data_IF_961142774382
#
_entry.id   IF_961142774382
#
_cell.length_a   1.000
_cell.length_b   1.000
_cell.length_c   1.000
_cell.angle_alpha   90.00
_cell.angle_beta   90.00
_cell.angle_gamma   90.00
#
_symmetry.space_group_name_H-M   'P 1'
#
loop_
_entity.id
_entity.type
_entity.pdbx_description
1 polymer ?
#
# COMPACT_ATOMS: atom_id res chain seq x y z
N UNK A 1 -7.36 -16.32 -4.92
CA UNK A 1 -6.91 -15.71 -5.64
C UNK A 1 -6.23 -16.67 -6.29
N UNK A 2 -6.30 -16.27 -7.92
CA UNK A 2 -5.53 -17.03 -9.04
C UNK A 2 -5.20 -16.44 -9.99
N UNK A 3 -4.00 -16.52 -10.57
CA UNK A 3 -3.31 -16.03 -11.37
C UNK A 3 -2.55 -17.48 -12.56
N UNK A 4 -3.15 -16.90 -13.79
CA UNK A 4 -3.13 -18.01 -14.76
C UNK A 4 -2.25 -17.47 -16.08
N UNK A 5 -2.04 -18.21 -16.90
CA UNK A 5 -1.74 -17.49 -18.76
C UNK A 5 -3.19 -17.00 -18.95
N UNK A 6 -3.13 -17.31 -20.45
CA UNK A 6 -4.27 -16.89 -21.13
C UNK A 6 -5.59 -16.72 -20.49
N UNK A 7 -6.26 -18.06 -20.18
CA UNK A 7 -7.19 -17.97 -19.67
C UNK A 7 -8.14 -19.16 -18.66
N UNK A 8 -8.82 -19.39 -17.62
CA UNK A 8 -9.14 -20.34 -16.74
C UNK A 8 -10.34 -20.25 -16.57
N UNK A 9 -10.66 -21.81 -16.23
CA UNK A 9 -12.50 -21.87 -15.65
C UNK A 9 -12.15 -22.42 -14.41
N UNK A 10 -12.48 -21.92 -13.36
CA UNK A 10 -12.37 -22.59 -12.09
C UNK A 10 -13.78 -23.72 -11.60
N UNK A 11 -13.87 -24.84 -10.97
CA UNK A 11 -14.87 -25.15 -10.54
C UNK A 11 -14.61 -25.62 -9.06
N UNK A 12 -15.82 -25.81 -8.20
CA UNK A 12 -15.97 -26.10 -6.61
C UNK A 12 -16.80 -27.36 -6.90
N UNK A 13 -16.84 -27.98 -6.25
CA UNK A 13 -16.85 -29.70 -6.31
C UNK A 13 -17.80 -29.67 -7.31
N UNK A 14 -17.50 -29.54 -8.87
CA UNK A 14 -17.91 -29.73 -9.90
C UNK A 14 -18.69 -28.86 -10.86
N UNK A 15 -18.94 -28.16 -9.78
CA UNK A 15 -19.40 -26.49 -10.30
C UNK A 15 -18.90 -25.10 -10.67
N UNK A 16 -18.86 -24.89 -11.53
CA UNK A 16 -18.27 -23.48 -12.73
C UNK A 16 -18.22 -22.68 -11.52
N UNK A 17 -17.68 -22.21 -11.22
CA UNK A 17 -17.79 -20.82 -10.33
C UNK A 17 -16.88 -19.60 -10.71
N UNK A 18 -16.20 -19.88 -11.75
CA UNK A 18 -15.34 -18.52 -12.15
C UNK A 18 -15.08 -19.28 -13.43
N UNK A 19 -14.99 -18.04 -14.31
CA UNK A 19 -14.49 -18.06 -15.58
C UNK A 19 -13.70 -16.83 -15.93
N UNK A 20 -12.46 -16.99 -16.68
CA UNK A 20 -12.12 -15.73 -16.86
C UNK A 20 -11.17 -15.91 -18.52
N UNK A 21 -11.53 -14.96 -19.09
CA UNK A 21 -10.89 -14.98 -20.82
C UNK A 21 -11.39 -16.02 -21.69
N UNK A 22 -12.46 -16.95 -21.32
CA UNK A 22 -12.71 -18.15 -21.84
C UNK A 22 -14.53 -17.51 -22.51
N UNK A 23 -14.63 -18.04 -23.58
CA UNK A 23 -16.16 -17.74 -24.68
C UNK A 23 -17.49 -18.66 -23.45
N UNK A 24 -18.16 -17.91 -23.64
CA UNK A 24 -19.63 -18.32 -22.98
C UNK A 24 -19.98 -20.01 -23.25
N UNK A 25 -20.77 -20.68 -22.62
CA UNK A 25 -21.40 -22.40 -23.40
C UNK A 25 -20.32 -23.32 -22.63
N UNK A 26 -20.67 -24.31 -22.98
CA UNK A 26 -19.05 -25.80 -22.81
C UNK A 26 -18.26 -25.32 -22.71
N UNK A 27 -17.26 -25.81 -21.72
CA UNK A 27 -16.07 -25.96 -22.15
C UNK A 27 -15.37 -26.73 -22.27
N UNK A 28 -14.67 -27.45 -22.98
CA UNK A 28 -13.87 -28.38 -23.17
C UNK A 28 -12.22 -28.04 -23.34
N UNK A 29 -11.32 -29.15 -23.44
CA UNK A 29 -10.25 -29.12 -23.61
C UNK A 29 -9.07 -28.55 -24.60
N UNK A 30 -10.19 -28.50 -25.48
CA UNK A 30 -9.77 -27.39 -26.87
C UNK A 30 -10.33 -26.01 -27.14
N UNK A 31 -10.97 -25.77 -26.15
CA UNK A 31 -11.34 -24.59 -25.55
C UNK A 31 -10.24 -23.56 -25.38
N UNK A 32 -10.36 -22.23 -26.37
CA UNK A 32 -9.47 -21.44 -26.52
C UNK A 32 -9.98 -20.26 -25.64
N UNK A 33 -8.73 -19.44 -24.98
CA UNK A 33 -8.56 -18.43 -24.64
C UNK A 33 -9.30 -17.24 -25.70
N UNK A 34 -9.75 -16.02 -25.12
CA UNK A 34 -10.39 -15.24 -26.53
C UNK A 34 -9.17 -14.25 -26.74
N UNK A 35 -8.55 -13.69 -25.38
CA UNK A 35 -7.53 -13.15 -26.03
C UNK A 35 -6.22 -13.85 -25.68
N UNK A 36 -4.83 -13.11 -25.55
CA UNK A 36 -3.79 -13.59 -25.21
C UNK A 36 -3.72 -12.67 -23.92
N UNK A 37 -3.76 -13.15 -22.79
CA UNK A 37 -2.97 -12.26 -21.49
C UNK A 37 -1.30 -12.31 -21.27
N UNK A 38 -1.16 -10.48 -21.16
CA UNK A 38 0.32 -10.21 -21.71
C UNK A 38 0.54 -9.02 -20.40
N UNK A 39 2.12 -9.00 -20.24
CA UNK A 39 2.75 -7.70 -19.76
C UNK A 39 1.89 -7.70 -18.00
N UNK A 40 1.29 -6.88 -17.98
CA UNK A 40 0.46 -6.94 -16.51
C UNK A 40 -0.03 -7.56 -16.43
N UNK A 41 -1.26 -7.77 -16.88
CA UNK A 41 -2.25 -8.74 -16.88
C UNK A 41 -2.10 -10.09 -16.26
N UNK A 42 -1.10 -10.69 -17.16
CA UNK A 42 -0.63 -11.85 -16.75
C UNK A 42 0.00 -11.89 -15.09
N UNK A 43 0.24 -10.90 -14.68
CA UNK A 43 1.21 -11.03 -13.51
C UNK A 43 0.61 -10.82 -12.44
N UNK A 44 -0.81 -10.41 -12.09
CA UNK A 44 -2.27 -9.67 -11.35
C UNK A 44 -2.88 -11.07 -11.06
N UNK A 45 -3.42 -11.33 -9.94
CA UNK A 45 -3.53 -12.06 -9.07
C UNK A 45 -5.68 -11.76 -9.22
N UNK A 46 -5.95 -12.93 -9.73
CA UNK A 46 -7.28 -12.28 -9.89
C UNK A 46 -8.01 -12.78 -8.17
N UNK A 47 -9.14 -11.96 -8.32
CA UNK A 47 -9.69 -12.24 -6.12
C UNK A 47 -10.83 -12.35 -6.79
N UNK A 48 -11.51 -13.65 -5.93
CA UNK A 48 -12.99 -14.53 -6.02
C UNK A 48 -13.14 -14.54 -4.43
N UNK A 49 -14.38 -13.74 -4.27
CA UNK A 49 -14.95 -14.40 -2.96
C UNK A 49 -15.78 -15.78 -3.16
N UNK A 50 -15.60 -16.73 -2.65
CA UNK A 50 -16.35 -17.92 -2.45
C UNK A 50 -17.04 -17.65 -1.40
N UNK A 51 -18.43 -17.89 -1.38
CA UNK A 51 -18.93 -18.00 0.10
C UNK A 51 -19.53 -19.40 0.40
N UNK A 52 -19.53 -19.58 1.93
CA UNK A 52 -19.16 -20.58 2.77
C UNK A 52 -20.51 -21.63 2.30
N UNK A 53 -21.49 -21.30 1.54
CA UNK A 53 -22.64 -22.11 1.33
C UNK A 53 -22.48 -22.54 -0.11
N UNK A 54 -21.40 -22.10 -0.88
CA UNK A 54 -21.18 -22.91 -2.05
C UNK A 54 -19.72 -24.15 -1.49
N UNK A 55 -19.32 -24.61 0.51
CA UNK A 55 -18.87 -25.63 0.20
C UNK A 55 -19.51 -26.62 0.95
N UNK A 56 -19.55 -27.62 0.81
CA UNK A 56 -19.82 -29.19 1.44
C UNK A 56 -18.83 -29.27 2.91
N UNK A 57 -19.95 -29.87 4.08
CA UNK A 57 -19.33 -30.29 5.02
C UNK A 57 -18.20 -31.64 4.73
N UNK A 58 -16.86 -31.38 5.00
CA UNK A 58 -15.39 -32.35 4.89
C UNK A 58 -14.90 -31.60 3.39
N UNK A 59 -14.47 -32.97 3.05
CA UNK A 59 -13.68 -32.60 1.50
C UNK A 59 -14.13 -31.69 0.52
N UNK A 60 -13.53 -30.35 0.05
CA UNK A 60 -13.76 -29.81 -0.79
C UNK A 60 -12.80 -29.95 -1.97
N UNK A 61 -13.34 -30.24 -3.25
CA UNK A 61 -12.42 -30.11 -4.50
C UNK A 61 -12.97 -28.73 -5.02
N UNK A 62 -11.26 -28.46 -5.44
CA UNK A 62 -10.72 -27.15 -6.23
C UNK A 62 -10.26 -27.71 -7.32
N UNK A 63 -10.63 -27.64 -8.71
CA UNK A 63 -10.47 -28.33 -9.76
C UNK A 63 -9.97 -26.84 -10.91
N UNK A 64 -9.59 -26.68 -11.75
CA UNK A 64 -8.65 -25.44 -12.53
C UNK A 64 -8.15 -25.80 -14.12
N UNK A 65 -9.03 -26.00 -14.92
CA UNK A 65 -8.80 -26.10 -16.13
C UNK A 65 -7.65 -24.58 -16.86
N UNK A 66 -6.56 -24.55 -17.22
CA UNK A 66 -6.48 -23.47 -17.71
C UNK A 66 -5.94 -23.40 -19.47
N UNK A 67 -6.43 -22.63 -20.03
CA UNK A 67 -6.47 -22.89 -21.58
C UNK A 67 -5.58 -21.71 -22.32
N UNK A 68 -4.68 -21.85 -23.06
CA UNK A 68 -4.19 -20.98 -24.04
C UNK A 68 -5.25 -20.31 -25.00
N UNK A 69 -4.55 -19.01 -25.76
CA UNK A 69 -4.86 -18.73 -26.88
C UNK A 69 -4.36 -18.79 -28.46
N UNK A 70 -3.25 -19.45 -28.27
CA UNK A 70 -2.31 -20.16 -29.38
C UNK A 70 -2.07 -21.39 -29.03
N UNK A 71 -2.58 -22.58 -29.39
CA UNK A 71 -2.26 -23.95 -29.46
C UNK A 71 -1.09 -24.17 -29.65
N UNK A 72 0.54 -23.10 -29.74
CA UNK A 72 1.59 -23.32 -30.01
C UNK A 72 2.53 -22.23 -29.27
N UNK A 73 1.88 -21.95 -27.88
CA UNK A 73 2.03 -21.40 -26.93
C UNK A 73 3.47 -22.50 -26.06
N UNK A 74 4.27 -21.82 -25.87
CA UNK A 74 5.57 -22.84 -25.22
C UNK A 74 5.52 -22.77 -23.62
N UNK A 75 4.93 -21.74 -23.11
CA UNK A 75 4.38 -21.26 -21.89
C UNK A 75 2.95 -21.56 -21.19
N UNK A 76 3.40 -21.86 -20.09
CA UNK A 76 2.18 -22.21 -19.16
C UNK A 76 2.09 -22.35 -17.80
N UNK A 77 1.56 -21.49 -17.09
CA UNK A 77 1.80 -21.52 -15.74
C UNK A 77 -0.18 -21.55 -14.75
N UNK A 78 -0.10 -21.49 -13.67
CA UNK A 78 -0.84 -21.81 -12.73
C UNK A 78 -0.15 -20.83 -11.51
N UNK A 79 -1.03 -20.22 -10.56
CA UNK A 79 -0.71 -19.83 -8.86
C UNK A 79 -1.88 -19.60 -8.69
N UNK A 80 -2.02 -20.58 -7.06
CA UNK A 80 -3.41 -20.30 -6.69
C UNK A 80 -2.72 -20.06 -5.46
N UNK A 81 -3.74 -19.44 -4.59
CA UNK A 81 -3.88 -19.02 -3.24
C UNK A 81 -5.49 -18.93 -2.42
N UNK A 82 -5.33 -19.78 -2.03
CA UNK A 82 -7.05 -19.39 -1.34
C UNK A 82 -6.67 -19.51 0.37
N UNK A 83 -7.62 -18.66 0.94
CA UNK A 83 -7.87 -18.18 2.17
C UNK A 83 -8.93 -18.38 2.57
N UNK A 84 -9.08 -19.05 3.97
CA UNK A 84 -10.30 -19.18 4.61
C UNK A 84 -10.88 -17.91 5.63
N UNK A 85 -11.66 -17.42 5.69
CA UNK A 85 -12.09 -16.33 6.51
C UNK A 85 -13.35 -16.76 7.26
N UNK A 86 -13.26 -16.75 8.77
CA UNK A 86 -14.21 -17.63 10.05
C UNK A 86 -15.36 -16.84 9.96
N UNK A 87 -15.34 -15.69 9.45
CA UNK A 87 -16.55 -14.43 9.58
C UNK A 87 -16.35 -13.59 8.66
N UNK A 88 -17.49 -12.79 8.42
CA UNK A 88 -17.21 -11.13 7.52
C UNK A 88 -16.44 -10.19 8.40
N UNK A 89 -16.54 -10.45 9.67
CA UNK A 89 -15.51 -9.27 10.43
C UNK A 89 -13.89 -9.93 9.83
N UNK A 90 -13.45 -10.86 9.91
CA UNK A 90 -11.90 -11.38 9.01
C UNK A 90 -12.13 -10.45 7.32
N UNK A 91 -12.61 -10.17 6.80
CA UNK A 91 -12.76 -9.96 5.77
C UNK A 91 -12.81 -8.46 5.54
N UNK A 92 -13.36 -7.52 6.65
CA UNK A 92 -13.19 -6.44 6.71
C UNK A 92 -12.90 -6.12 8.40
N UNK A 93 -11.30 -6.07 8.95
CA UNK A 93 -11.50 -5.75 10.19
C UNK A 93 -11.62 -4.33 10.87
N UNK A 94 -12.60 -4.51 11.90
CA UNK A 94 -12.73 -3.33 12.97
C UNK A 94 -11.27 -2.82 13.63
N UNK A 95 -11.54 -1.60 13.65
CA UNK A 95 -10.52 -0.46 14.05
C UNK A 95 -10.27 -1.25 15.75
N UNK A 96 -8.74 -1.70 16.15
CA UNK A 96 -9.38 -2.06 16.95
C UNK A 96 -8.95 -1.12 18.51
N UNK A 97 -9.32 -1.11 19.40
CA UNK A 97 -8.75 0.02 20.49
C UNK A 97 -7.00 0.40 20.31
N UNK A 98 -6.07 -0.67 20.52
CA UNK A 98 -4.85 -0.38 20.51
C UNK A 98 -3.95 0.22 19.23
N UNK A 99 -4.73 0.46 18.05
CA UNK A 99 -4.96 1.23 16.66
C UNK A 99 -5.79 2.43 16.92
N UNK A 100 -6.46 2.69 17.20
CA UNK A 100 -7.22 4.21 17.16
C UNK A 100 -6.79 5.25 17.64
N UNK A 101 -5.42 5.15 18.26
CA UNK A 101 -5.22 6.89 18.52
C UNK A 101 -4.40 7.01 16.62
N UNK A 102 -3.63 5.86 16.20
CA UNK A 102 -3.08 6.48 15.05
C UNK A 102 -3.87 6.28 13.78
N UNK A 103 -5.09 5.24 14.06
CA UNK A 103 -5.99 5.55 12.90
C UNK A 103 -6.81 6.88 12.48
N UNK A 104 -7.48 7.67 13.68
CA UNK A 104 -7.98 8.68 13.90
C UNK A 104 -6.82 9.76 14.14
N UNK A 105 -5.93 9.71 14.28
CA UNK A 105 -4.83 11.37 13.74
C UNK A 105 -4.99 11.32 12.45
N UNK A 106 -4.59 9.99 11.49
CA UNK A 106 -4.06 9.89 10.61
C UNK A 106 -5.51 9.95 9.70
N UNK A 107 -6.63 10.08 10.13
CA UNK A 107 -7.82 9.93 9.41
C UNK A 107 -8.51 11.86 9.92
N UNK A 108 -7.97 12.16 10.83
CA UNK A 108 -8.70 13.27 11.25
C UNK A 108 -7.53 14.96 10.92
N UNK A 109 -6.53 14.63 10.55
CA UNK A 109 -4.94 15.63 11.40
C UNK A 109 -4.20 15.27 10.11
N UNK A 110 -4.36 14.62 9.21
CA UNK A 110 -3.43 13.79 8.55
C UNK A 110 -2.35 13.47 8.84
N UNK A 111 -1.93 13.16 9.80
CA UNK A 111 -0.83 13.27 10.23
C UNK A 111 -0.75 12.21 11.33
N UNK A 112 0.15 11.16 11.45
CA UNK A 112 0.37 10.53 12.94
C UNK A 112 1.91 10.97 13.58
N UNK A 113 2.23 11.59 14.65
CA UNK A 113 3.39 11.73 15.35
C UNK A 113 4.55 10.85 15.19
N UNK A 114 5.71 10.91 15.35
CA UNK A 114 7.30 9.96 14.93
C UNK A 114 6.94 8.80 16.15
N UNK A 115 6.25 8.97 17.63
CA UNK A 115 6.50 8.35 18.40
C UNK A 115 4.87 7.34 18.80
N UNK A 116 4.22 8.01 17.24
CA UNK A 116 2.48 6.77 17.64
C UNK A 116 2.95 5.93 16.74
N UNK A 117 3.10 4.36 17.16
CA UNK A 117 3.20 3.37 16.63
C UNK A 117 1.97 2.75 15.50
N UNK A 118 2.14 2.18 14.51
CA UNK A 118 1.18 1.47 13.80
C UNK A 118 1.03 -0.02 14.42
N UNK A 119 -0.34 -0.46 15.33
CA UNK A 119 -0.19 -1.37 15.59
C UNK A 119 -1.30 -1.90 14.89
N UNK A 120 -1.08 -3.42 14.99
CA UNK A 120 -2.50 -4.07 14.49
C UNK A 120 -4.02 -4.07 14.48
N UNK A 121 -4.62 -3.62 13.77
CA UNK A 121 -5.97 -3.67 13.58
C UNK A 121 -6.17 -2.08 13.18
N UNK A 122 -5.03 -1.49 12.80
CA UNK A 122 -5.13 0.01 11.95
C UNK A 122 -5.66 -0.39 10.63
N UNK A 123 -6.94 0.59 10.53
CA UNK A 123 -7.35 0.49 9.13
C UNK A 123 -7.22 2.76 8.83
N UNK A 124 -6.56 2.03 6.84
CA UNK A 124 -6.62 3.54 6.13
C UNK A 124 -7.80 3.18 4.86
N UNK A 125 -8.81 3.84 4.92
CA UNK A 125 -9.51 4.11 3.60
C UNK A 125 -9.11 5.58 2.63
N UNK A 126 -7.81 6.03 2.85
CA UNK A 126 -7.77 7.60 2.28
C UNK A 126 -8.69 8.19 3.30
N UNK A 127 -9.04 9.83 2.46
CA UNK A 127 -9.46 10.79 3.28
C UNK A 127 -10.96 11.09 2.87
N UNK A 128 -11.65 9.86 2.11
CA UNK A 128 -13.23 9.87 2.70
C UNK A 128 -13.35 8.55 3.41
N UNK A 129 -12.54 8.15 3.81
CA UNK A 129 -13.20 7.10 4.63
C UNK A 129 -13.94 7.53 6.16
N UNK A 130 -14.58 6.68 6.57
CA UNK A 130 -15.55 6.89 7.47
C UNK A 130 -15.55 5.82 8.34
N UNK A 131 -15.82 6.07 9.64
CA UNK A 131 -15.44 5.33 10.76
C UNK A 131 -17.10 5.36 11.47
N UNK A 132 -17.69 4.25 11.86
CA UNK A 132 -19.03 4.52 12.82
C UNK A 132 -18.30 4.70 14.27
N UNK A 133 -19.90 4.27 14.63
CA UNK A 133 -19.07 3.74 16.25
C UNK A 133 -18.88 3.30 16.92
N UNK A 134 -18.86 2.27 16.65
CA UNK A 134 -18.39 0.85 16.56
C UNK A 134 -16.85 0.49 15.90
N UNK A 135 -16.95 1.51 15.18
CA UNK A 135 -15.30 1.62 14.58
C UNK A 135 -15.32 0.59 13.02
N UNK A 136 -16.52 0.38 12.51
CA UNK A 136 -16.46 0.25 11.28
C UNK A 136 -15.59 1.01 10.27
N UNK A 137 -15.03 0.52 9.60
CA UNK A 137 -14.35 1.68 8.45
C UNK A 137 -14.96 1.58 7.29
N UNK A 138 -15.34 2.52 6.66
CA UNK A 138 -16.03 2.52 5.25
C UNK A 138 -15.40 3.62 4.16
N UNK A 139 -15.28 3.13 2.74
CA UNK A 139 -14.41 3.90 1.76
C UNK A 139 -14.97 3.56 0.12
N UNK A 140 -14.70 4.71 -0.46
CA UNK A 140 -14.96 4.39 -1.86
C UNK A 140 -13.22 3.99 -2.68
N UNK A 141 -13.01 3.33 -2.19
CA UNK A 141 -11.11 2.45 -1.80
C UNK A 141 -11.56 1.60 -1.25
N UNK A 142 -10.25 1.14 -0.96
CA UNK A 142 -9.21 -0.25 -0.50
C UNK A 142 -9.52 0.73 1.14
N UNK A 143 -9.82 -0.31 1.83
CA UNK A 143 -9.48 -0.50 3.58
C UNK A 143 -8.13 -0.91 3.67
N UNK A 144 -6.80 0.09 3.68
CA UNK A 144 -5.62 -0.57 3.84
C UNK A 144 -5.91 -1.54 5.40
N UNK A 145 -5.37 -2.47 5.64
CA UNK A 145 -5.20 -3.22 7.58
C UNK A 145 -3.81 -3.45 7.24
N UNK A 146 -3.50 -3.24 8.80
CA UNK A 146 -2.19 -3.69 9.11
C UNK A 146 -2.57 -4.74 10.15
N UNK A 147 -2.42 -5.96 9.72
CA UNK A 147 -2.23 -7.24 10.95
C UNK A 147 -1.17 -8.26 10.76
N UNK A 148 -0.44 -8.49 11.84
CA UNK A 148 0.61 -8.98 11.51
C UNK A 148 1.07 -10.31 11.49
N UNK A 149 0.01 -10.78 12.33
CA UNK A 149 -0.74 -12.01 12.53
C UNK A 149 -1.27 -12.57 11.13
N UNK A 150 -1.76 -12.37 10.44
CA UNK A 150 -2.66 -12.90 9.61
C UNK A 150 -1.65 -12.17 7.86
N UNK A 151 -0.76 -11.42 7.43
CA UNK A 151 -0.20 -10.74 6.84
C UNK A 151 1.31 -11.73 6.70
N UNK A 152 1.11 -12.82 6.18
CA UNK A 152 2.47 -12.86 6.01
C UNK A 152 3.39 -12.85 5.03
N UNK A 153 2.68 -12.23 4.12
CA UNK A 153 3.90 -10.58 3.26
C UNK A 153 4.58 -9.81 3.88
N UNK A 154 3.70 -9.11 4.85
CA UNK A 154 4.00 -7.86 5.71
C UNK A 154 5.31 -8.79 6.54
N UNK A 155 4.88 -10.33 7.10
CA UNK A 155 5.88 -10.68 7.87
C UNK A 155 7.57 -10.29 7.31
N UNK A 156 7.35 -10.85 5.74
CA UNK A 156 8.84 -10.44 5.53
C UNK A 156 9.60 -9.67 5.12
N UNK A 157 7.89 -8.33 5.24
CA UNK A 157 8.83 -6.91 5.20
C UNK A 157 9.35 -6.89 6.64
N UNK A 158 8.78 -6.82 7.89
CA UNK A 158 9.65 -7.23 9.35
C UNK A 158 10.46 -7.50 9.04
N UNK A 159 10.78 -8.91 9.05
CA UNK A 159 12.05 -9.23 9.03
C UNK A 159 13.16 -8.74 8.48
N UNK A 160 12.98 -8.04 7.12
CA UNK A 160 14.49 -7.11 6.83
C UNK A 160 14.13 -6.17 7.39
N UNK A 161 12.89 -5.22 8.41
CA UNK A 161 13.35 -3.94 9.20
C UNK A 161 14.32 -4.89 10.94
N UNK A 162 13.78 -5.85 11.10
CA UNK A 162 14.70 -6.63 12.21
C UNK A 162 15.95 -6.98 11.96
N UNK A 163 16.41 -6.97 11.16
CA UNK A 163 17.74 -7.59 10.24
C UNK A 163 19.02 -6.90 11.01
N UNK A 164 20.00 -7.24 11.30
CA UNK A 164 21.46 -7.06 12.40
C UNK A 164 22.04 -6.38 11.33
N UNK A 165 21.75 -6.27 10.64
CA UNK A 165 22.61 -5.28 9.43
C UNK A 165 21.94 -4.29 9.56
N UNK A 166 20.57 -4.12 9.12
CA UNK A 166 19.77 -2.42 9.09
C UNK A 166 20.03 -2.03 10.65
N UNK A 167 19.81 -2.96 11.63
CA UNK A 167 19.91 -2.50 13.15
C UNK A 167 21.52 -1.65 13.42
N UNK A 168 22.96 -2.11 12.59
CA UNK A 168 24.28 -1.79 13.21
C UNK A 168 23.83 -0.65 12.14
N UNK A 169 23.38 0.13 11.31
CA UNK A 169 23.15 1.28 10.53
C UNK A 169 22.99 2.51 11.30
N UNK A 170 23.83 3.47 11.45
CA UNK A 170 23.60 5.43 11.15
C UNK A 170 21.82 5.62 11.14
N UNK A 171 21.18 6.05 11.64
CA UNK A 171 19.63 6.68 11.54
C UNK A 171 19.11 6.78 10.59
N UNK A 172 19.90 7.52 9.76
CA UNK A 172 19.73 7.79 8.53
C UNK A 172 20.00 7.01 7.40
N UNK A 173 20.99 6.17 7.55
CA UNK A 173 21.55 5.06 6.63
C UNK A 173 20.07 4.46 6.79
N UNK A 174 19.94 3.66 7.73
CA UNK A 174 18.82 2.80 7.89
C UNK A 174 17.61 3.57 7.39
N UNK A 175 17.29 4.53 7.66
CA UNK A 175 16.33 5.33 7.15
C UNK A 175 15.79 5.19 5.33
N UNK A 176 17.46 5.51 4.83
CA UNK A 176 17.35 5.48 3.23
C UNK A 176 17.64 3.61 2.57
N UNK A 177 18.04 3.05 3.41
CA UNK A 177 17.70 1.41 3.16
C UNK A 177 16.67 1.14 3.18
N UNK A 178 15.76 1.19 3.97
CA UNK A 178 14.34 1.45 4.18
C UNK A 178 13.99 1.61 3.40
N UNK A 179 13.58 2.91 3.26
CA UNK A 179 13.13 3.52 2.04
C UNK A 179 13.13 3.14 0.23
N UNK A 180 14.54 2.49 0.42
CA UNK A 180 15.05 1.90 -0.88
C UNK A 180 14.80 0.31 -1.26
N UNK A 181 14.38 -0.55 0.26
CA UNK A 181 13.13 -1.37 0.09
C UNK A 181 11.90 -1.18 -0.35
N UNK A 182 11.09 -0.76 0.49
CA UNK A 182 9.75 -0.36 0.09
C UNK A 182 9.90 0.21 -1.34
N UNK A 183 10.50 1.36 -1.76
CA UNK A 183 10.27 1.54 -3.25
C UNK A 183 10.30 0.43 -4.05
N UNK A 184 11.45 -0.69 -3.69
CA UNK A 184 11.83 -1.94 -4.31
C UNK A 184 10.01 -3.19 -4.87
N UNK A 185 9.93 -3.09 -3.45
CA UNK A 185 8.86 -4.33 -2.79
C UNK A 185 7.91 -3.75 -3.97
N UNK A 186 7.17 -2.37 -3.51
CA UNK A 186 5.87 -1.58 -3.90
C UNK A 186 5.74 -1.10 -5.58
N UNK A 187 6.92 -1.53 -6.09
CA UNK A 187 6.81 -1.47 -7.82
C UNK A 187 7.20 -2.71 -8.48
N UNK A 188 6.03 -2.85 -9.62
CA UNK A 188 6.18 -3.76 -10.11
C UNK A 188 7.29 -4.14 -11.04
N UNK A 189 7.96 -3.07 -11.51
CA UNK A 189 9.76 -3.07 -11.94
C UNK A 189 9.90 -1.45 -11.57
N UNK A 190 11.38 -1.42 -12.11
CA UNK A 190 12.31 -0.18 -11.69
C UNK A 190 11.60 0.66 -12.19
N UNK A 191 11.09 1.08 -13.33
CA UNK A 191 10.01 2.04 -14.21
C UNK A 191 9.14 2.30 -13.74
N UNK A 192 8.43 1.05 -13.24
CA UNK A 192 6.83 0.89 -13.23
C UNK A 192 6.15 1.49 -11.67
N UNK A 193 6.32 2.34 -11.02
CA UNK A 193 6.31 2.85 -9.82
C UNK A 193 5.25 3.24 -9.26
N UNK A 194 3.81 2.69 -10.42
CA UNK A 194 2.63 3.14 -9.83
C UNK A 194 1.69 2.55 -11.57
N UNK A 195 0.79 1.35 -11.82
CA UNK A 195 0.30 1.39 -12.66
C UNK A 195 -1.05 2.04 -12.69
N UNK A 196 -1.78 2.29 -13.50
CA UNK A 196 -3.06 2.69 -14.20
C UNK A 196 -3.83 1.52 -13.76
N UNK A 197 -3.96 0.39 -14.09
CA UNK A 197 -4.25 -0.53 -13.91
C UNK A 197 -4.28 -0.88 -12.31
N UNK A 198 -3.11 -0.69 -11.24
CA UNK A 198 -3.55 -1.21 -10.39
C UNK A 198 -4.29 -0.41 -9.34
N UNK A 199 -3.90 1.17 -9.86
CA UNK A 199 -5.20 2.38 -8.95
C UNK A 199 -6.74 2.17 -9.24
N UNK A 200 -6.83 1.52 -10.93
CA UNK A 200 -8.14 1.03 -10.92
C UNK A 200 -8.61 0.15 -10.49
N UNK A 201 -8.28 -0.92 -9.65
CA UNK A 201 -8.20 -2.58 -8.72
C UNK A 201 -8.43 -1.84 -7.37
N UNK A 202 -7.43 -1.02 -6.89
CA UNK A 202 -7.46 -0.61 -5.77
C UNK A 202 -9.26 0.59 -5.18
N UNK A 203 -9.21 0.99 -6.24
CA UNK A 203 -10.41 2.55 -6.17
C UNK A 203 -11.36 1.59 -6.62
N UNK A 204 -12.34 0.60 -7.78
CA UNK A 204 -13.09 -0.33 -7.98
C UNK A 204 -13.06 -1.12 -7.20
N UNK A 205 -12.61 -2.58 -7.91
CA UNK A 205 -12.84 -3.97 -7.56
C UNK A 205 -12.45 -3.75 -5.50
N UNK A 206 -11.51 -3.34 -5.30
CA UNK A 206 -11.38 -3.38 -3.70
C UNK A 206 -12.20 -2.02 -2.92
N UNK A 207 -13.43 -1.59 -3.79
CA UNK A 207 -14.07 -0.51 -3.18
C UNK A 207 -14.49 -1.06 -2.00
N UNK A 208 -14.55 -0.17 -0.91
CA UNK A 208 -14.82 -0.44 0.86
C UNK A 208 -14.58 -1.99 1.32
N UNK A 209 -13.78 -2.78 0.25
CA UNK A 209 -13.15 -3.83 0.89
C UNK A 209 -11.37 -3.95 1.69
N UNK A 210 -11.19 -5.01 2.21
CA UNK A 210 -10.14 -5.06 3.11
C UNK A 210 -9.14 -5.36 2.50
N UNK A 211 -8.05 -4.77 2.68
CA UNK A 211 -6.32 -5.29 1.67
C UNK A 211 -5.57 -4.94 2.88
N UNK A 212 -5.03 -5.85 3.18
CA UNK A 212 -3.87 -6.19 3.91
C UNK A 212 -2.65 -5.77 3.30
N UNK A 213 -1.85 -4.57 3.89
CA UNK A 213 -1.00 -3.92 3.61
C UNK A 213 0.19 -4.84 2.76
N UNK A 214 0.79 -5.87 3.16
CA UNK A 214 1.92 -6.92 2.64
C UNK A 214 1.10 -7.39 0.96
N UNK A 215 -0.26 -7.96 1.04
CA UNK A 215 -0.63 -8.19 -0.01
C UNK A 215 -1.19 -6.94 -1.08
N UNK A 216 -0.87 -5.75 -1.18
CA UNK A 216 -1.12 -4.43 -1.94
C UNK A 216 -0.01 -4.63 -3.32
N UNK A 217 0.76 -5.17 -3.36
CA UNK A 217 1.61 -5.65 -4.68
C UNK A 217 1.28 -6.70 -5.13
N UNK A 218 0.72 -7.68 -4.57
CA UNK A 218 0.61 -9.45 -4.76
C UNK A 218 -0.89 -8.93 -6.25
N UNK A 219 -2.10 -8.30 -5.29
CA UNK A 219 -3.34 -8.35 -5.68
C UNK A 219 -3.47 -7.17 -6.58
N UNK A 220 -2.25 -5.74 -7.14
CA UNK A 220 -2.59 -4.91 -7.72
C UNK A 220 -1.29 -4.74 -8.68
N UNK A 221 -0.06 -5.67 -8.05
CA UNK A 221 1.05 -5.25 -8.60
C UNK A 221 2.04 -4.72 -8.20
N UNK A 222 1.57 -3.10 -7.79
CA UNK A 222 2.20 -1.51 -7.48
C UNK A 222 1.20 -0.85 -6.27
N UNK A 223 2.22 -0.61 -5.14
CA UNK A 223 1.80 0.73 -4.44
C UNK A 223 1.57 1.59 -4.49
N UNK A 224 0.65 2.57 -4.54
CA UNK A 224 0.76 3.97 -4.75
C UNK A 224 1.68 4.58 -3.37
N UNK A 225 1.75 6.09 -3.37
CA UNK A 225 2.12 7.02 -2.03
C UNK A 225 1.78 6.64 -0.62
N UNK A 226 0.33 5.93 -0.16
CA UNK A 226 -0.03 6.03 1.05
C UNK A 226 -0.14 4.77 1.08
N UNK A 227 0.50 3.48 0.40
CA UNK A 227 0.37 1.89 0.56
C UNK A 227 2.35 2.26 1.52
N UNK A 228 2.92 3.06 0.23
CA UNK A 228 4.36 2.97 0.77
C UNK A 228 4.77 3.69 1.85
N UNK A 229 4.37 4.94 1.91
CA UNK A 229 4.53 5.56 3.35
C UNK A 229 3.83 4.77 4.70
N UNK A 230 2.72 4.05 4.72
CA UNK A 230 2.30 3.23 5.84
C UNK A 230 3.49 2.31 5.83
N UNK A 231 3.81 1.17 4.90
CA UNK A 231 4.99 0.34 4.97
C UNK A 231 6.06 1.04 5.38
N UNK A 232 6.69 2.02 5.08
CA UNK A 232 7.73 3.04 5.52
C UNK A 232 7.72 3.39 7.10
N UNK A 233 6.48 3.85 7.48
CA UNK A 233 6.49 3.96 8.83
C UNK A 233 6.39 2.92 9.88
N UNK A 234 6.10 1.55 8.96
CA UNK A 234 5.83 0.37 9.97
C UNK A 234 7.30 -0.41 10.02
N UNK A 235 7.87 -0.34 9.26
CA UNK A 235 8.94 -0.54 8.97
C UNK A 235 10.30 0.12 9.76
N UNK A 236 10.00 1.29 10.01
CA UNK A 236 11.12 2.01 10.57
C UNK A 236 10.53 2.29 12.04
N UNK A 237 9.45 1.93 12.13
CA UNK A 237 8.96 2.14 13.86
C UNK A 237 9.91 0.38 14.17
N UNK A 238 9.77 -0.36 13.24
CA UNK A 238 10.36 -1.65 14.26
C UNK A 238 11.95 -1.62 13.85
N UNK A 239 12.48 -0.95 13.10
CA UNK A 239 14.07 -0.82 13.08
C UNK A 239 14.14 0.57 14.12
N UNK A 240 13.48 0.70 14.73
CA UNK A 240 13.90 1.95 16.15
C UNK A 240 14.31 3.42 15.25
N UNK A 241 13.64 3.92 14.30
CA UNK A 241 13.34 5.50 13.94
C UNK A 241 12.02 5.67 14.28
N UNK A 242 12.16 7.16 14.70
CA UNK A 242 11.55 8.56 15.07
C UNK A 242 10.62 8.62 13.69
N UNK A 243 10.13 7.71 13.00
CA UNK A 243 9.27 8.53 11.97
C UNK A 243 7.50 8.62 12.19
N UNK A 244 7.46 10.07 11.26
CA UNK A 244 5.89 10.33 11.32
C UNK A 244 5.38 9.65 9.70
N UNK A 245 4.09 9.68 10.19
CA UNK A 245 3.27 9.08 8.61
C UNK A 245 2.44 10.36 8.28
N UNK A 246 2.57 11.05 7.31
CA UNK A 246 2.19 12.34 6.58
C UNK A 246 1.02 12.10 5.14
N UNK A 247 -0.38 12.39 5.39
CA UNK A 247 -0.95 12.74 3.84
C UNK A 247 -1.17 14.29 4.03
N UNK A 248 -1.21 14.61 2.66
CA UNK A 248 -1.15 15.84 1.90
C UNK A 248 -1.45 15.93 0.75
N UNK A 249 -1.27 16.74 -0.30
CA UNK A 249 -0.92 16.85 -1.22
C UNK A 249 1.05 17.07 -1.89
N UNK A 250 1.18 17.02 -3.34
CA UNK A 250 1.83 17.01 -3.80
C UNK A 250 2.02 17.69 -5.28
N UNK A 251 2.94 18.90 -5.39
CA UNK A 251 2.70 19.65 -6.33
C UNK A 251 2.97 21.02 -6.55
N UNK A 252 2.49 22.12 -7.26
CA UNK A 252 2.88 23.15 -7.80
C UNK A 252 1.46 24.02 -7.75
N UNK A 253 1.83 25.34 -8.29
CA UNK A 253 0.86 26.12 -8.34
C UNK A 253 -0.28 25.55 -9.17
N UNK A 254 0.66 25.28 -10.42
CA UNK A 254 -0.01 24.26 -11.52
C UNK A 254 -0.50 22.84 -11.44
N UNK A 255 -0.40 21.93 -10.92
CA UNK A 255 -0.61 20.55 -10.90
C UNK A 255 -0.57 20.16 -8.98
N UNK A 256 -1.79 19.77 -9.07
CA UNK A 256 -1.78 19.11 -7.37
C UNK A 256 -2.25 17.82 -7.30
N UNK A 257 -1.76 16.76 -6.48
CA UNK A 257 -2.43 15.72 -7.11
C UNK A 257 -2.21 15.46 -5.28
N UNK A 258 -3.29 14.38 -4.94
CA UNK A 258 -2.94 13.68 -3.13
C UNK A 258 -1.96 12.60 -3.24
N UNK A 259 -1.18 12.96 -1.94
CA UNK A 259 -0.01 12.83 -1.72
C UNK A 259 0.10 11.95 -0.54
N UNK A 260 1.15 10.85 -0.14
CA UNK A 260 1.57 10.55 1.47
C UNK A 260 2.93 10.38 1.68
N UNK A 261 3.71 10.71 2.56
CA UNK A 261 5.16 10.65 2.47
C UNK A 261 5.81 10.81 4.33
N UNK A 262 6.72 10.60 4.59
CA UNK A 262 6.95 10.57 6.19
C UNK A 262 8.30 11.38 6.77
N UNK A 263 7.98 11.60 7.75
CA UNK A 263 9.28 12.63 8.10
C UNK A 263 10.09 11.83 9.32
N UNK A 264 11.12 11.52 9.03
CA UNK A 264 12.11 10.95 10.02
C UNK A 264 12.56 12.28 11.06
N UNK A 265 12.98 11.96 12.29
CA UNK A 265 13.41 13.10 13.40
C UNK A 265 14.46 12.16 14.00
N UNK A 266 15.62 13.06 13.59
CA UNK A 266 16.84 12.45 14.08
C UNK A 266 17.10 12.76 15.90
N UNK A 267 17.83 11.78 16.75
CA UNK A 267 18.34 12.05 17.72
C UNK A 267 19.10 13.72 18.10
N UNK A 268 19.62 14.21 16.58
CA UNK A 268 20.36 15.45 17.09
C UNK A 268 20.02 16.69 16.64
N UNK A 269 18.18 16.44 16.39
CA UNK A 269 17.27 17.37 15.92
C UNK A 269 16.98 17.53 14.49
N UNK A 270 17.41 17.26 13.84
CA UNK A 270 17.95 17.06 12.38
C UNK A 270 16.16 16.02 11.85
N UNK A 271 15.68 17.10 10.89
CA UNK A 271 14.48 16.30 10.57
C UNK A 271 14.81 16.16 8.78
N UNK A 272 13.97 14.80 8.03
CA UNK A 272 13.99 14.34 7.20
C UNK A 272 12.81 14.32 6.32
N UNK A 273 12.37 15.29 5.05
CA UNK A 273 11.28 13.90 4.77
C UNK A 273 12.00 12.72 3.59
N UNK A 274 11.39 11.62 4.19
CA UNK A 274 11.27 10.59 3.34
C UNK A 274 10.21 10.63 2.23
N UNK A 275 10.19 10.39 1.00
CA UNK A 275 9.19 10.12 -0.12
C UNK A 275 9.89 8.99 -0.90
N UNK A 276 9.35 7.70 -0.79
CA UNK A 276 9.48 6.36 -1.13
C UNK A 276 8.66 6.91 -2.59
N UNK A 277 7.77 7.42 -2.58
CA UNK A 277 7.12 7.55 -4.12
C UNK A 277 7.94 8.39 -5.14
N UNK A 278 8.85 9.10 -4.41
CA UNK A 278 9.51 10.28 -5.29
C UNK A 278 10.70 10.06 -5.66
N UNK A 279 11.25 8.51 -4.58
CA UNK A 279 12.35 8.49 -4.52
C UNK A 279 13.52 9.82 -3.51
N UNK A 280 12.84 10.48 -2.65
CA UNK A 280 13.68 11.36 -2.05
C UNK A 280 13.82 11.59 -0.74
N UNK A 281 14.97 12.06 -0.81
CA UNK A 281 15.65 12.18 0.43
C UNK A 281 15.79 13.50 1.37
N UNK A 282 15.21 14.42 1.74
CA UNK A 282 15.46 15.88 2.00
C UNK A 282 15.60 16.50 3.38
N UNK A 283 16.08 17.07 3.75
CA UNK A 283 16.45 17.68 5.01
C UNK A 283 15.12 18.87 5.02
N UNK A 284 14.48 18.88 6.43
CA UNK A 284 13.55 19.58 6.77
C UNK A 284 14.31 20.73 7.67
N UNK A 285 15.17 21.49 7.23
CA UNK A 285 15.85 22.74 7.26
C UNK A 285 15.60 24.11 7.29
N UNK A 286 16.15 25.13 8.16
CA UNK A 286 15.44 26.30 8.27
C UNK A 286 15.32 27.32 6.95
N UNK A 287 16.07 26.52 6.08
CA UNK A 287 15.79 27.16 4.41
C UNK A 287 14.38 26.96 3.61
N UNK A 288 13.79 26.07 3.95
CA UNK A 288 12.55 25.89 3.05
C UNK A 288 13.03 25.49 1.92
N UNK A 289 13.66 24.45 1.90
CA UNK A 289 14.55 23.90 0.70
C UNK A 289 13.25 23.79 -0.41
N UNK A 290 13.33 24.33 -1.52
CA UNK A 290 12.16 24.46 -2.65
C UNK A 290 12.16 23.07 -3.15
N UNK A 291 12.68 21.91 -2.53
CA UNK A 291 12.13 20.27 -2.47
C UNK A 291 11.08 20.61 -1.68
N UNK A 292 11.12 21.18 -0.25
CA UNK A 292 10.09 21.13 0.68
C UNK A 292 8.57 21.89 0.37
N UNK A 293 8.66 23.31 -0.57
CA UNK A 293 7.74 23.66 -0.97
C UNK A 293 6.54 22.95 -1.95
N UNK A 294 7.08 21.90 -2.34
CA UNK A 294 6.43 20.79 -2.96
C UNK A 294 4.95 20.33 -2.29
N UNK A 295 5.41 19.91 -0.84
CA UNK A 295 4.63 19.54 0.24
C UNK A 295 3.92 19.95 0.23
N UNK A 296 2.21 19.85 0.37
CA UNK A 296 1.49 20.78 1.04
C UNK A 296 0.28 20.29 1.81
N UNK A 297 -0.37 20.79 2.97
CA UNK A 297 -1.47 20.16 3.55
C UNK A 297 -2.22 19.62 2.32
N UNK A 298 -3.74 19.21 2.85
CA UNK A 298 -4.83 18.71 2.31
C UNK A 298 -5.42 20.04 1.22
N UNK A 299 -5.18 20.94 2.51
CA UNK A 299 -5.96 21.97 1.59
C UNK A 299 -4.96 22.68 0.56
N UNK A 300 -4.35 22.50 -0.07
CA UNK A 300 -2.67 23.07 -0.67
C UNK A 300 -2.17 24.71 -0.48
N UNK A 301 -1.79 24.32 1.14
CA UNK A 301 -1.44 25.64 1.83
C UNK A 301 0.33 24.69 2.18
N UNK A 302 1.61 25.26 1.70
CA UNK A 302 2.74 24.84 2.22
C UNK A 302 2.73 24.24 3.14
N UNK A 303 3.07 22.84 3.44
CA UNK A 303 3.28 21.80 4.93
C UNK A 303 4.28 22.42 5.27
N UNK A 304 5.11 22.37 4.61
CA UNK A 304 6.99 23.16 5.49
C UNK A 304 6.55 24.41 5.52
N UNK A 305 6.86 25.62 5.96
CA UNK A 305 6.80 26.88 6.58
C UNK A 305 8.61 27.11 5.63
N UNK A 306 9.06 28.13 5.31
CA UNK A 306 10.15 28.67 4.71
C UNK A 306 10.55 29.02 6.47
N UNK A 307 12.08 29.57 6.86
CA UNK A 307 11.99 30.27 7.77
C UNK A 307 12.29 31.38 7.39
N UNK A 308 11.75 32.68 8.07
CA UNK A 308 11.83 33.59 7.82
C UNK A 308 13.30 34.38 7.77
N UNK A 309 13.44 34.96 6.73
CA UNK A 309 14.68 35.59 7.34
C UNK A 309 15.12 36.56 7.91
N UNK A 310 16.51 36.31 8.97
CA UNK A 310 16.42 36.32 10.31
C UNK A 310 16.70 37.80 9.98
N UNK A 311 16.18 39.09 9.99
CA UNK A 311 15.89 40.33 10.46
C UNK A 311 17.99 40.26 10.44
N UNK A 312 18.59 40.91 9.69
CA UNK A 312 19.92 41.42 10.29
C UNK A 312 19.55 42.63 10.97
N UNK A 313 20.26 42.35 12.34
CA UNK A 313 20.46 43.44 13.28
C UNK A 313 20.89 44.87 12.85
N UNK A 314 19.96 45.57 12.29
CA UNK A 314 20.77 47.21 12.22
C UNK A 314 21.41 47.32 13.15
N UNK A 315 22.69 48.24 12.87
CA UNK A 315 23.46 48.32 14.10
C UNK A 315 23.16 49.40 14.65
N UNK A 316 22.67 49.64 15.79
CA UNK A 316 22.48 50.31 16.99
C UNK A 316 23.11 51.94 16.59
N UNK A 317 22.81 52.64 16.04
CA UNK A 317 23.59 54.08 15.36
C UNK A 317 23.71 54.54 16.91
N UNK A 318 24.69 55.03 17.46
CA UNK A 318 25.45 55.41 18.92
C UNK A 318 25.40 56.53 18.62
N UNK A 319 24.45 57.44 19.37
CA UNK A 319 24.36 58.76 19.29
C UNK A 319 25.59 59.32 19.64
N UNK A 320 26.18 60.71 19.53
CA UNK A 320 27.04 61.55 19.57
C UNK A 320 26.57 63.18 19.78
#
# INVERSE_FOLDING_TARGET
MIRSDDGCVVYLNGKEILRHNLPQGQITADTRALKRSDGLEERLYQYFKVDADQLVSGANVIAIEVHQVDPRSSDLFLDLALRGYPDDDSLRPKLREQARQATVDYHSKHFVGPKIKIRDGYVDGGRGMKLDETGQAFSRRELIIVDRQRDAALKQHLDFAHSEELKALEPLHRATRLAKYVDRNMSLDKNNRWSTPAVVLLTREYANEGVLLGDVTRLCGAGVCRHRALLFKLLADEAGLDVALVRGNYGDASRVGGHAWNELYLPDGRRFIIDTMQRRIVPLGSDGSQASSRYLTVKNKPWYQNAEPVEAMKPKKIAN
#
